data_IF_754894343711
#
_entry.id   IF_754894343711
#
_cell.length_a   1.000
_cell.length_b   1.000
_cell.length_c   1.000
_cell.angle_alpha   90.00
_cell.angle_beta   90.00
_cell.angle_gamma   90.00
#
_symmetry.space_group_name_H-M   'P 1'
#
loop_
_entity.id
_entity.type
_entity.pdbx_description
1 polymer ?
#
# COMPACT_ATOMS: atom_id res chain seq x y z
N UNK A 1 19.87 -17.45 -76.97
CA UNK A 1 19.85 -18.69 -76.13
C UNK A 1 18.73 -18.34 -74.57
N UNK A 2 17.30 -18.70 -74.58
CA UNK A 2 16.64 -18.39 -73.50
C UNK A 2 15.76 -20.20 -73.01
N UNK A 3 16.02 -20.08 -72.09
CA UNK A 3 15.78 -21.25 -70.93
C UNK A 3 15.16 -20.75 -69.30
N UNK A 4 13.83 -20.77 -69.36
CA UNK A 4 13.33 -22.12 -68.99
C UNK A 4 12.62 -22.36 -67.23
N UNK A 5 11.62 -22.48 -66.30
CA UNK A 5 11.39 -23.03 -65.42
C UNK A 5 11.34 -22.09 -64.66
N UNK A 6 10.23 -21.96 -63.39
CA UNK A 6 9.39 -23.14 -63.01
C UNK A 6 8.23 -22.21 -62.05
N UNK A 7 7.53 -22.27 -63.34
CA UNK A 7 5.38 -21.81 -62.42
C UNK A 7 5.36 -22.96 -61.31
N UNK A 8 5.05 -22.51 -60.00
CA UNK A 8 4.83 -23.66 -59.05
C UNK A 8 2.87 -23.00 -58.32
N UNK A 9 2.21 -24.25 -58.92
CA UNK A 9 1.27 -24.56 -58.64
C UNK A 9 0.95 -25.17 -57.34
N UNK A 10 0.37 -24.27 -56.26
CA UNK A 10 -0.16 -24.39 -54.96
C UNK A 10 -1.53 -24.93 -54.57
N UNK A 11 -2.12 -25.84 -55.07
CA UNK A 11 -3.65 -26.25 -54.90
C UNK A 11 -4.04 -26.20 -53.19
N UNK A 12 -4.51 -24.90 -53.21
CA UNK A 12 -4.90 -24.94 -51.53
C UNK A 12 -6.46 -25.44 -51.50
N UNK A 13 -5.92 -26.59 -50.49
CA UNK A 13 -7.53 -27.61 -50.41
C UNK A 13 -8.11 -27.47 -49.10
N UNK A 14 -9.33 -26.54 -49.13
CA UNK A 14 -10.49 -25.85 -48.46
C UNK A 14 -10.97 -26.71 -47.75
N UNK A 15 -10.94 -27.02 -46.79
CA UNK A 15 -11.48 -27.58 -46.14
C UNK A 15 -12.04 -26.74 -45.34
N UNK A 16 -13.57 -26.71 -44.61
CA UNK A 16 -14.29 -26.07 -43.97
C UNK A 16 -13.97 -26.49 -42.75
N UNK A 17 -13.74 -26.20 -41.85
CA UNK A 17 -13.13 -26.57 -40.24
C UNK A 17 -14.47 -26.17 -39.38
N UNK A 18 -15.37 -26.84 -39.52
CA UNK A 18 -16.69 -26.44 -38.34
C UNK A 18 -16.46 -26.53 -37.02
N UNK A 19 -15.55 -25.19 -36.92
CA UNK A 19 -15.41 -24.60 -35.36
C UNK A 19 -16.94 -24.39 -34.71
N UNK A 20 -16.48 -26.28 -33.87
CA UNK A 20 -17.72 -26.70 -32.51
C UNK A 20 -17.51 -25.26 -31.66
N UNK A 21 -18.51 -24.33 -31.51
CA UNK A 21 -18.61 -23.45 -30.88
C UNK A 21 -18.43 -24.14 -29.38
N UNK A 22 -17.34 -24.20 -28.65
CA UNK A 22 -17.48 -24.73 -27.06
C UNK A 22 -17.31 -23.32 -26.35
N UNK A 23 -18.90 -23.75 -25.89
CA UNK A 23 -19.42 -23.10 -25.20
C UNK A 23 -18.01 -23.02 -23.12
N UNK A 24 -17.62 -21.26 -23.44
CA UNK A 24 -16.32 -21.11 -22.65
C UNK A 24 -16.88 -21.33 -21.26
N UNK A 25 -16.80 -22.35 -20.51
CA UNK A 25 -16.64 -22.24 -19.19
C UNK A 25 -15.99 -21.46 -18.84
N UNK A 26 -16.80 -20.03 -18.34
CA UNK A 26 -15.67 -18.97 -17.44
C UNK A 26 -15.23 -19.84 -16.20
N UNK A 27 -14.01 -20.04 -16.23
CA UNK A 27 -13.17 -20.62 -14.95
C UNK A 27 -13.41 -19.30 -14.10
N UNK A 28 -14.08 -19.64 -13.02
CA UNK A 28 -14.27 -18.88 -11.80
C UNK A 28 -12.71 -18.00 -11.61
N UNK A 29 -12.89 -17.09 -12.16
CA UNK A 29 -11.67 -16.14 -11.36
C UNK A 29 -11.41 -16.62 -9.87
N UNK A 30 -10.70 -17.58 -9.32
CA UNK A 30 -10.01 -17.45 -8.30
C UNK A 30 -8.53 -16.75 -7.89
N UNK A 31 -8.76 -16.02 -7.30
CA UNK A 31 -7.86 -14.63 -6.89
C UNK A 31 -7.30 -15.00 -5.62
N UNK A 32 -6.03 -15.60 -5.70
CA UNK A 32 -5.39 -15.77 -3.89
C UNK A 32 -4.70 -14.44 -3.72
N UNK A 33 -4.67 -13.96 -2.55
CA UNK A 33 -4.26 -12.56 -2.32
C UNK A 33 -3.17 -13.32 -1.11
N UNK A 34 -1.71 -12.51 -1.53
CA UNK A 34 -0.86 -12.49 -0.28
C UNK A 34 -1.58 -12.06 1.22
N UNK A 35 -1.40 -13.40 2.04
CA UNK A 35 -1.68 -12.72 3.76
C UNK A 35 -0.95 -11.85 4.40
N UNK A 36 0.66 -12.35 3.49
CA UNK A 36 1.61 -11.27 4.65
C UNK A 36 1.66 -10.44 4.29
N UNK A 37 1.02 -9.38 3.16
CA UNK A 37 0.82 -7.86 2.43
C UNK A 37 -0.48 -7.58 3.30
N UNK A 38 -1.74 -8.17 2.74
CA UNK A 38 -2.95 -7.19 3.42
C UNK A 38 -4.09 -8.50 3.51
N UNK A 39 -3.33 -9.58 4.44
CA UNK A 39 -4.54 -10.82 4.88
C UNK A 39 -5.08 -10.42 5.97
N UNK A 40 -6.25 -11.05 6.45
CA UNK A 40 -6.96 -9.96 7.32
C UNK A 40 -6.30 -9.41 9.00
N UNK A 41 -5.50 -10.44 9.36
CA UNK A 41 -4.81 -9.73 10.61
C UNK A 41 -3.72 -8.70 10.43
N UNK A 42 -3.12 -8.47 9.23
CA UNK A 42 -2.30 -7.33 8.95
C UNK A 42 -3.06 -6.36 8.34
N UNK A 43 -4.81 -6.70 8.05
CA UNK A 43 -5.40 -5.19 7.44
C UNK A 43 -5.86 -4.58 9.07
N UNK A 44 -6.37 -5.84 10.07
CA UNK A 44 -7.07 -5.57 11.16
C UNK A 44 -5.87 -4.95 12.19
N UNK A 45 -3.98 -5.55 11.86
CA UNK A 45 -3.61 -4.38 12.44
C UNK A 45 -2.95 -2.88 12.17
N UNK A 46 -3.17 -2.74 11.17
CA UNK A 46 -3.29 -1.51 10.22
C UNK A 46 -4.39 -0.35 11.12
N UNK A 47 -5.81 -1.10 11.05
CA UNK A 47 -7.00 -0.57 11.00
C UNK A 47 -6.99 0.11 12.99
N UNK A 48 -6.79 -0.98 13.69
CA UNK A 48 -5.99 -0.80 15.46
C UNK A 48 -4.97 0.51 15.04
N UNK A 49 -4.15 0.69 14.65
CA UNK A 49 -2.98 1.71 14.74
C UNK A 49 -3.73 3.04 14.20
N UNK A 50 -4.52 2.76 13.19
CA UNK A 50 -5.08 4.25 12.74
C UNK A 50 -5.51 4.88 14.28
N UNK A 51 -6.82 3.39 14.32
CA UNK A 51 -7.42 4.08 15.66
C UNK A 51 -6.55 4.66 16.86
N UNK A 52 -5.80 4.29 17.11
CA UNK A 52 -4.63 4.57 18.02
C UNK A 52 -4.38 5.81 17.82
N UNK A 53 -3.76 5.86 16.70
CA UNK A 53 -2.78 7.39 16.37
C UNK A 53 -4.09 8.37 16.19
N UNK A 54 -5.39 8.50 15.29
CA UNK A 54 -6.27 9.08 16.22
C UNK A 54 -6.92 9.83 17.89
N UNK A 55 -6.78 8.47 18.41
CA UNK A 55 -7.26 9.26 19.59
C UNK A 55 -6.00 9.36 20.44
N UNK A 56 -4.81 9.10 19.81
CA UNK A 56 -3.54 9.64 20.53
C UNK A 56 -3.22 11.70 19.86
N UNK A 57 -3.84 11.67 18.71
CA UNK A 57 -4.33 12.95 18.57
C UNK A 57 -4.82 14.24 18.89
N UNK A 58 -6.51 13.07 19.50
CA UNK A 58 -7.94 14.23 20.40
C UNK A 58 -7.03 14.17 21.52
N UNK A 59 -6.68 13.21 22.38
CA UNK A 59 -6.27 13.07 24.04
C UNK A 59 -4.56 13.18 24.53
N UNK A 60 -4.17 12.55 23.99
CA UNK A 60 -2.72 12.78 24.28
C UNK A 60 -1.47 13.08 23.03
N UNK A 61 -1.50 13.82 22.56
CA UNK A 61 -0.44 14.01 21.11
C UNK A 61 0.91 13.75 20.93
N UNK A 62 1.42 13.98 22.95
CA UNK A 62 2.57 13.93 23.10
C UNK A 62 3.16 12.58 22.74
N UNK A 63 2.31 11.20 23.13
CA UNK A 63 2.50 9.81 23.31
C UNK A 63 2.20 9.74 21.36
N UNK A 64 1.65 10.17 20.88
CA UNK A 64 1.64 9.82 19.42
C UNK A 64 2.65 9.56 18.68
N UNK A 65 3.97 9.67 18.68
CA UNK A 65 5.39 9.08 18.22
C UNK A 65 5.22 7.19 18.86
N UNK A 66 4.54 6.60 19.95
CA UNK A 66 4.98 5.47 19.66
C UNK A 66 4.48 4.92 19.26
N UNK A 67 2.41 5.36 18.59
CA UNK A 67 1.93 4.79 17.31
C UNK A 67 2.59 4.99 16.38
N UNK A 68 3.39 6.00 15.91
CA UNK A 68 4.45 6.56 14.70
C UNK A 68 5.03 5.31 14.57
N UNK A 69 6.38 4.91 15.49
CA UNK A 69 7.51 3.94 15.47
C UNK A 69 6.69 2.44 15.48
N UNK A 70 5.72 2.55 16.13
CA UNK A 70 4.91 0.65 15.66
C UNK A 70 4.24 0.80 14.29
N UNK A 71 4.08 1.73 13.57
CA UNK A 71 3.21 2.05 12.48
C UNK A 71 4.72 1.98 11.32
N UNK A 72 5.47 2.41 11.63
CA UNK A 72 6.99 2.49 10.44
C UNK A 72 7.36 0.90 10.38
N UNK A 73 7.36 0.37 11.48
CA UNK A 73 7.65 -1.25 11.56
C UNK A 73 6.83 -1.61 10.91
N UNK A 74 5.52 -1.93 10.95
CA UNK A 74 4.63 -2.39 10.89
C UNK A 74 4.81 -2.09 9.19
N UNK A 75 4.88 -1.31 8.70
CA UNK A 75 4.88 -0.71 6.96
C UNK A 75 5.75 -1.39 6.64
N UNK A 76 6.99 -1.40 7.43
CA UNK A 76 8.36 -1.56 6.79
C UNK A 76 8.66 -3.13 6.63
N UNK A 77 7.58 -4.03 7.47
CA UNK A 77 7.66 -5.36 7.21
C UNK A 77 7.04 -5.97 6.13
N UNK A 78 5.74 -5.04 5.76
CA UNK A 78 4.87 -5.37 5.03
C UNK A 78 5.39 -5.06 3.46
N UNK A 79 6.22 -4.16 3.09
CA UNK A 79 7.45 -3.41 1.85
C UNK A 79 7.96 -4.72 1.59
N UNK A 80 8.89 -5.00 2.86
CA UNK A 80 10.04 -6.18 2.63
C UNK A 80 9.03 -7.34 1.89
N UNK A 81 8.16 -7.82 2.59
CA UNK A 81 7.43 -9.00 2.12
C UNK A 81 6.45 -8.41 0.34
N UNK A 82 6.35 -7.20 0.24
CA UNK A 82 5.96 -7.08 -1.02
C UNK A 82 6.98 -7.01 -2.05
N UNK A 83 8.20 -6.40 -1.60
CA UNK A 83 9.61 -6.65 -2.45
C UNK A 83 9.97 -7.97 -2.90
N UNK A 84 9.79 -9.10 -1.99
CA UNK A 84 10.43 -10.10 -2.13
C UNK A 84 9.69 -10.85 -3.24
N UNK A 85 8.17 -10.66 -2.98
CA UNK A 85 7.24 -11.11 -4.08
C UNK A 85 7.17 -10.75 -5.47
N UNK A 86 8.06 -9.13 -5.40
CA UNK A 86 8.03 -8.98 -6.58
C UNK A 86 9.13 -9.28 -7.53
N UNK A 87 10.24 -10.30 -7.11
CA UNK A 87 11.52 -10.84 -7.53
C UNK A 87 10.61 -12.25 -7.96
N UNK A 88 10.10 -12.66 -7.20
CA UNK A 88 9.31 -13.94 -7.71
C UNK A 88 8.17 -14.13 -8.98
N UNK A 89 7.79 -12.46 -9.40
CA UNK A 89 6.99 -12.57 -10.06
C UNK A 89 5.53 -12.82 -9.70
N UNK A 90 4.95 -12.76 -8.48
CA UNK A 90 3.74 -13.08 -7.72
C UNK A 90 2.79 -11.95 -7.66
N UNK A 91 3.60 -10.80 -7.71
CA UNK A 91 2.63 -9.55 -7.15
C UNK A 91 1.51 -9.61 -7.99
N UNK A 92 0.16 -9.24 -7.45
CA UNK A 92 -0.98 -8.81 -8.35
C UNK A 92 -0.91 -7.50 -8.87
N UNK A 93 -1.33 -6.60 -9.51
CA UNK A 93 -1.43 -5.33 -9.70
C UNK A 93 -2.37 -4.63 -8.59
N UNK A 94 -3.27 -5.43 -8.08
CA UNK A 94 -4.42 -4.69 -7.13
C UNK A 94 -3.50 -4.46 -5.71
N UNK A 95 -2.76 -5.33 -5.64
CA UNK A 95 -2.05 -5.67 -4.37
C UNK A 95 -0.88 -4.00 -3.96
N UNK A 96 -0.45 -3.53 -5.02
CA UNK A 96 -0.29 -1.92 -4.94
C UNK A 96 -0.66 -1.11 -4.27
N UNK A 97 -2.25 -1.07 -4.95
CA UNK A 97 -3.15 -0.24 -4.20
C UNK A 97 -3.63 -0.61 -3.24
N UNK A 98 -3.40 -1.41 -2.86
CA UNK A 98 -4.03 -1.79 -1.56
C UNK A 98 -3.07 -1.57 -0.37
N UNK A 99 -1.62 -1.67 -1.08
CA UNK A 99 -0.32 -1.46 0.18
C UNK A 99 -0.38 0.07 0.27
N UNK A 100 -0.73 1.13 -0.85
CA UNK A 100 -0.91 2.20 -0.66
C UNK A 100 -1.62 3.15 0.22
N UNK A 101 -2.79 1.99 0.51
CA UNK A 101 -4.24 2.84 1.17
C UNK A 101 -3.88 2.28 2.54
N UNK A 102 -3.30 1.32 2.58
CA UNK A 102 -2.85 0.53 4.17
C UNK A 102 -1.90 1.35 4.30
N UNK A 103 -0.69 1.27 4.09
CA UNK A 103 0.66 2.05 4.52
C UNK A 103 0.62 3.38 4.56
N UNK A 104 0.08 3.88 3.53
CA UNK A 104 -0.05 5.64 3.31
C UNK A 104 -1.22 6.50 3.88
N UNK A 105 -2.31 5.90 2.98
CA UNK A 105 -3.22 6.92 3.63
C UNK A 105 -4.04 6.52 4.96
N UNK A 106 -3.65 5.58 5.66
CA UNK A 106 -3.73 5.34 6.84
C UNK A 106 -3.57 6.21 7.79
N UNK A 107 -1.75 6.46 7.51
CA UNK A 107 -0.98 7.17 7.86
C UNK A 107 -0.52 8.59 7.83
N UNK A 108 -1.41 8.86 6.66
CA UNK A 108 -0.64 10.12 6.35
C UNK A 108 -0.58 11.10 6.99
N UNK A 109 -1.89 11.27 8.02
CA UNK A 109 -2.01 12.01 9.14
C UNK A 109 -1.31 12.02 10.66
N UNK A 110 -0.59 11.06 10.63
CA UNK A 110 0.22 10.88 11.57
C UNK A 110 1.46 11.77 12.30
N UNK A 111 1.27 12.88 11.53
CA UNK A 111 2.04 13.57 11.43
C UNK A 111 2.68 14.41 12.60
N UNK A 112 3.70 14.72 13.09
CA UNK A 112 4.40 15.88 14.70
C UNK A 112 3.56 16.81 14.68
N UNK A 113 2.72 17.63 15.26
CA UNK A 113 2.14 18.68 15.36
C UNK A 113 2.80 19.50 15.54
N UNK A 114 3.83 19.57 16.22
CA UNK A 114 4.78 20.66 16.21
C UNK A 114 6.41 20.49 15.95
N UNK A 115 7.64 21.39 15.74
CA UNK A 115 8.89 21.03 15.34
C UNK A 115 9.34 20.46 16.40
N UNK A 116 8.97 20.32 17.78
CA UNK A 116 9.48 19.51 18.82
C UNK A 116 9.42 18.26 18.76
N UNK A 117 7.81 18.38 19.21
CA UNK A 117 7.25 16.51 18.28
C UNK A 117 8.20 16.26 17.19
N UNK A 118 8.40 16.56 15.75
CA UNK A 118 8.83 16.05 14.80
C UNK A 118 10.58 15.70 14.92
N UNK A 119 11.12 16.37 15.95
CA UNK A 119 12.81 16.53 16.33
C UNK A 119 12.45 15.37 16.97
N UNK A 120 11.56 14.86 18.29
CA UNK A 120 11.89 13.65 18.76
C UNK A 120 11.30 12.73 18.30
N UNK A 121 10.48 12.64 17.23
CA UNK A 121 10.21 11.65 16.15
C UNK A 121 10.73 11.37 14.87
N UNK A 122 11.92 11.91 15.12
CA UNK A 122 13.08 12.12 13.99
C UNK A 122 13.29 10.80 13.34
N UNK A 123 14.41 9.77 13.69
CA UNK A 123 13.92 8.47 13.65
C UNK A 123 12.95 7.90 12.48
N UNK A 124 12.04 7.90 13.47
CA UNK A 124 10.77 6.90 12.90
C UNK A 124 10.31 7.84 11.70
N UNK A 125 10.37 9.65 11.45
CA UNK A 125 9.62 10.10 10.60
C UNK A 125 10.49 10.12 9.27
N UNK A 126 11.98 9.62 9.40
CA UNK A 126 13.20 9.38 8.31
C UNK A 126 12.54 7.78 7.97
N UNK A 127 12.53 6.98 8.56
CA UNK A 127 12.02 5.51 7.94
C UNK A 127 10.70 5.72 7.57
N UNK A 128 9.90 6.72 7.80
CA UNK A 128 8.69 6.61 6.96
C UNK A 128 9.02 6.88 5.21
N UNK A 129 9.35 8.47 5.48
CA UNK A 129 9.80 9.30 4.57
C UNK A 129 10.34 8.56 3.84
N UNK A 130 11.40 7.55 3.99
CA UNK A 130 12.39 6.67 2.87
C UNK A 130 11.86 5.60 2.51
N UNK A 131 10.42 4.90 2.98
CA UNK A 131 9.63 3.82 2.72
C UNK A 131 8.31 4.56 1.55
N UNK A 132 8.40 5.66 2.11
CA UNK A 132 7.22 6.16 0.73
C UNK A 132 8.55 6.93 -0.23
N UNK A 133 9.47 7.28 -0.34
CA UNK A 133 10.20 7.53 -1.27
C UNK A 133 10.44 6.07 -2.10
N UNK A 134 10.42 5.22 -1.40
CA UNK A 134 11.12 3.64 -2.28
C UNK A 134 9.16 3.02 -3.18
N UNK A 135 7.96 3.50 -2.23
CA UNK A 135 6.76 3.24 -2.86
C UNK A 135 7.41 4.18 -4.22
N UNK A 136 6.91 5.21 -4.35
CA UNK A 136 6.90 6.34 -5.07
C UNK A 136 8.17 6.23 -6.63
N UNK A 137 9.02 5.49 -6.33
CA UNK A 137 10.40 5.50 -7.11
C UNK A 137 9.91 3.78 -7.58
N UNK A 138 9.49 2.94 -7.09
CA UNK A 138 8.89 1.62 -7.59
C UNK A 138 8.07 1.71 -8.30
N UNK A 139 6.85 2.58 -8.30
CA UNK A 139 5.68 2.48 -8.93
C UNK A 139 5.72 2.49 -10.42
N UNK A 140 6.76 3.39 -10.76
CA UNK A 140 6.93 2.99 -12.68
C UNK A 140 6.65 1.67 -13.01
N UNK A 141 7.67 0.90 -12.09
CA UNK A 141 7.79 -0.71 -12.59
C UNK A 141 6.48 -1.32 -12.48
N UNK A 142 6.17 -1.21 -11.86
CA UNK A 142 4.45 -1.62 -10.96
C UNK A 142 4.01 -1.84 -12.03
N UNK A 143 3.52 -0.47 -12.57
CA UNK A 143 2.48 0.38 -13.81
C UNK A 143 2.76 -0.27 -15.49
N UNK A 144 4.09 -0.16 -15.07
CA UNK A 144 4.61 -0.20 -16.22
C UNK A 144 5.01 -2.27 -16.95
N UNK A 145 5.53 -2.68 -16.27
CA UNK A 145 5.27 -3.66 -16.01
C UNK A 145 4.86 -4.97 -15.13
N UNK A 146 4.74 -4.79 -13.54
CA UNK A 146 4.19 -5.74 -12.86
C UNK A 146 2.41 -6.11 -12.75
N UNK A 147 2.22 -4.79 -13.60
CA UNK A 147 0.55 -4.94 -13.30
C UNK A 147 -0.01 -6.50 -14.59
N UNK A 148 0.99 -6.71 -15.64
CA UNK A 148 0.86 -7.71 -16.09
C UNK A 148 1.13 -8.80 -15.81
N UNK A 149 1.60 -9.46 -14.62
CA UNK A 149 1.88 -10.17 -13.56
C UNK A 149 0.74 -10.83 -13.03
N UNK A 150 0.75 -11.55 -13.02
CA UNK A 150 -0.69 -12.63 -12.64
C UNK A 150 -1.96 -11.96 -13.29
N UNK A 151 -2.47 -11.53 -14.56
CA UNK A 151 -3.29 -11.40 -15.08
C UNK A 151 -3.71 -12.89 -15.82
N UNK A 152 -4.85 -13.25 -15.16
CA UNK A 152 -5.15 -14.69 -15.87
C UNK A 152 -6.65 -14.20 -16.55
N UNK A 153 -6.67 -14.73 -18.04
CA UNK A 153 -7.42 -15.08 -19.41
C UNK A 153 -8.74 -14.95 -18.98
N UNK A 154 -9.60 -13.95 -19.08
CA UNK A 154 -11.35 -13.76 -18.75
C UNK A 154 -11.34 -13.26 -17.15
N UNK A 155 -9.89 -12.29 -16.50
CA UNK A 155 -10.08 -12.15 -15.30
C UNK A 155 -10.37 -10.64 -15.27
N UNK A 156 -11.43 -9.72 -14.95
CA UNK A 156 -11.30 -8.52 -14.92
C UNK A 156 -10.95 -7.48 -13.75
N UNK A 157 -9.90 -7.56 -12.87
CA UNK A 157 -9.56 -7.14 -11.82
C UNK A 157 -9.89 -5.80 -11.62
N UNK A 158 -10.89 -4.90 -10.59
CA UNK A 158 -11.43 -3.84 -10.29
C UNK A 158 -11.08 -3.28 -8.90
N UNK A 159 -10.47 -1.80 -9.33
CA UNK A 159 -10.30 -1.45 -7.90
C UNK A 159 -11.57 -0.14 -7.17
N UNK A 160 -12.11 -0.41 -6.29
CA UNK A 160 -13.15 0.16 -6.17
C UNK A 160 -12.49 2.10 -5.58
N UNK A 161 -13.43 2.97 -6.56
CA UNK A 161 -12.95 3.83 -6.34
C UNK A 161 -14.41 5.08 -6.33
N UNK A 162 -15.31 4.75 -5.04
CA UNK A 162 -16.52 5.13 -5.41
C UNK A 162 -17.56 3.77 -6.31
N UNK A 163 -17.12 3.55 -7.45
CA UNK A 163 -16.98 2.63 -8.12
C UNK A 163 -16.21 1.44 -8.39
N UNK A 164 -16.71 0.70 -8.96
CA UNK A 164 -15.89 -0.61 -9.29
C UNK A 164 -15.36 0.11 -10.86
N UNK A 165 -13.89 0.10 -10.86
CA UNK A 165 -13.30 0.19 -11.89
C UNK A 165 -12.25 -0.72 -12.19
N UNK A 166 -12.29 -1.03 -13.78
CA UNK A 166 -11.46 -2.02 -14.31
C UNK A 166 -9.84 -1.31 -14.43
N UNK A 167 -9.20 -2.12 -13.81
CA UNK A 167 -7.35 -1.68 -13.41
C UNK A 167 -7.13 -2.00 -14.94
N UNK A 168 -7.86 -2.76 -15.79
CA UNK A 168 -7.22 -2.83 -17.26
C UNK A 168 -7.74 -1.94 -18.28
N UNK A 169 -8.93 -0.99 -17.47
CA UNK A 169 -9.21 0.09 -18.50
C UNK A 169 -8.14 0.55 -18.75
N UNK A 170 -8.33 1.02 -20.20
CA UNK A 170 -6.80 1.78 -20.98
C UNK A 170 -6.82 3.08 -20.29
N UNK A 171 -7.89 3.95 -19.78
CA UNK A 171 -8.16 5.08 -19.43
C UNK A 171 -7.26 5.10 -18.24
N UNK A 172 -7.77 4.01 -17.34
CA UNK A 172 -7.23 4.03 -15.47
C UNK A 172 -5.72 3.90 -15.80
N UNK A 173 -5.69 2.90 -17.04
CA UNK A 173 -3.88 2.17 -16.79
C UNK A 173 -2.72 3.37 -17.11
N UNK A 174 -3.66 3.91 -18.31
CA UNK A 174 -2.85 5.22 -18.53
C UNK A 174 -2.64 6.42 -17.43
N UNK A 175 -3.20 6.94 -16.89
CA UNK A 175 -3.62 8.03 -15.66
C UNK A 175 -2.69 7.04 -14.81
N UNK A 176 -2.82 5.93 -14.58
CA UNK A 176 -1.87 5.32 -13.52
C UNK A 176 -0.20 5.68 -13.79
N UNK A 177 -0.14 4.94 -14.89
CA UNK A 177 1.31 5.38 -15.32
C UNK A 177 2.01 6.83 -15.65
N UNK A 178 0.84 7.72 -15.60
CA UNK A 178 1.50 9.19 -15.88
C UNK A 178 1.44 9.42 -14.22
N UNK A 179 0.89 9.15 -12.81
CA UNK A 179 1.10 9.66 -11.87
C UNK A 179 2.21 8.63 -11.51
N UNK A 180 2.49 7.51 -11.68
CA UNK A 180 3.52 6.69 -11.08
C UNK A 180 5.00 7.70 -11.61
N UNK A 181 5.29 8.36 -12.75
CA UNK A 181 6.14 8.58 -13.60
C UNK A 181 5.98 9.99 -12.72
N UNK A 182 5.32 11.10 -12.12
CA UNK A 182 5.06 12.23 -11.87
C UNK A 182 5.24 12.01 -10.31
N UNK A 183 4.87 11.19 -9.95
CA UNK A 183 5.36 10.59 -8.23
C UNK A 183 6.74 10.22 -8.15
N UNK A 184 7.56 9.58 -9.03
CA UNK A 184 9.21 9.05 -9.28
C UNK A 184 9.51 10.36 -9.60
N UNK A 185 9.36 11.19 -10.32
CA UNK A 185 10.50 12.59 -10.49
C UNK A 185 10.36 13.12 -9.46
N UNK A 186 9.13 13.60 -8.59
CA UNK A 186 8.96 14.87 -7.83
C UNK A 186 8.55 14.12 -6.28
N UNK A 187 7.86 12.84 -6.23
CA UNK A 187 7.37 12.84 -4.38
C UNK A 187 8.59 12.10 -4.07
N UNK A 188 8.93 11.34 -5.03
CA UNK A 188 10.20 9.97 -4.47
C UNK A 188 11.28 11.03 -4.03
N UNK A 189 12.47 11.56 -4.95
CA UNK A 189 13.19 12.12 -4.13
C UNK A 189 13.02 14.10 -3.16
N UNK A 190 11.71 14.04 -3.26
CA UNK A 190 11.41 14.76 -2.15
C UNK A 190 11.52 14.23 -0.88
N UNK A 191 11.09 12.83 -0.97
CA UNK A 191 11.00 12.40 0.37
C UNK A 191 11.97 11.45 0.92
N UNK A 192 12.87 11.67 -0.04
CA UNK A 192 14.07 10.69 0.00
C UNK A 192 15.23 12.18 0.47
N UNK A 193 15.18 13.47 -0.07
CA UNK A 193 15.65 14.42 0.96
C UNK A 193 15.11 14.85 2.07
N UNK A 194 14.00 14.32 1.91
CA UNK A 194 13.31 14.68 3.81
C UNK A 194 13.13 13.85 4.55
N UNK A 195 13.76 12.79 4.31
CA UNK A 195 14.47 11.12 5.03
C UNK A 195 15.64 11.61 5.09
N UNK A 196 16.35 11.65 4.36
CA UNK A 196 17.71 12.44 5.10
C UNK A 196 18.03 13.48 5.74
N UNK A 197 17.06 14.38 5.63
CA UNK A 197 17.18 16.02 6.48
C UNK A 197 16.77 15.85 7.18
N UNK A 198 15.68 14.84 7.67
CA UNK A 198 15.25 14.07 9.24
C UNK A 198 16.41 13.40 10.18
N UNK A 199 16.95 12.43 9.01
CA UNK A 199 18.11 11.59 9.75
C UNK A 199 19.21 12.49 9.95
N UNK A 200 19.57 13.35 9.59
CA UNK A 200 20.81 13.81 9.73
C UNK A 200 20.41 15.01 10.96
N UNK A 201 19.56 15.89 10.68
CA UNK A 201 18.81 16.41 12.40
C UNK A 201 18.35 15.45 13.46
N UNK A 202 18.08 14.71 13.13
CA UNK A 202 18.49 13.42 14.65
C UNK A 202 19.56 13.54 15.09
N UNK A 203 20.76 12.78 14.19
CA UNK A 203 21.74 12.88 15.00
C UNK A 203 22.53 13.80 15.04
N UNK A 204 22.29 15.46 14.57
CA UNK A 204 22.80 16.44 15.10
C UNK A 204 21.96 17.26 16.45
N UNK A 205 21.68 16.17 17.25
CA UNK A 205 21.19 16.66 18.89
C UNK A 205 19.56 17.16 18.74
N UNK A 206 18.71 16.96 17.48
CA UNK A 206 17.21 16.91 17.35
C UNK A 206 16.65 15.95 18.65
N UNK A 207 17.66 15.03 19.41
CA UNK A 207 17.25 13.91 20.38
C UNK A 207 18.13 14.63 21.93
N UNK A 208 18.44 15.72 21.79
CA UNK A 208 18.71 16.18 23.08
C UNK A 208 17.79 15.73 24.48
N UNK A 209 18.23 15.70 25.58
CA UNK A 209 17.52 15.59 26.81
C UNK A 209 16.09 16.75 26.96
N UNK A 210 16.05 17.90 26.12
CA UNK A 210 15.23 18.92 26.89
C UNK A 210 13.70 18.14 25.36
N UNK A 211 14.36 17.66 24.60
CA UNK A 211 13.22 17.46 23.35
C UNK A 211 12.76 15.94 23.64
N UNK A 212 13.77 15.46 24.94
CA UNK A 212 13.22 13.98 25.14
C UNK A 212 11.60 14.65 26.27
N UNK A 213 11.84 15.54 27.01
CA UNK A 213 11.30 15.51 28.27
C UNK A 213 10.19 16.80 27.46
N UNK A 214 9.88 17.27 26.25
CA UNK A 214 8.83 17.88 25.73
C UNK A 214 7.73 17.31 25.84
N UNK A 215 6.98 17.59 26.47
CA UNK A 215 5.32 17.19 26.58
C UNK A 215 4.49 18.42 25.32
N UNK A 216 4.22 17.47 24.39
CA UNK A 216 3.30 18.53 23.71
C UNK A 216 1.81 19.07 23.88
N UNK A 217 0.96 20.12 24.06
CA UNK A 217 0.34 20.69 24.57
C UNK A 217 -0.96 20.28 23.23
N UNK A 218 -1.81 19.83 23.73
CA UNK A 218 -3.31 19.76 23.10
C UNK A 218 -3.44 21.28 22.32
N UNK A 219 -3.45 21.21 21.12
CA UNK A 219 -3.65 21.94 19.77
C UNK A 219 -4.32 21.70 19.15
N UNK A 220 -5.22 23.35 18.30
CA UNK A 220 -6.07 23.34 17.43
C UNK A 220 -5.28 22.54 16.13
N UNK A 221 -3.80 22.12 15.68
CA UNK A 221 -3.37 21.25 14.53
C UNK A 221 -3.68 19.81 14.58
N UNK A 222 -3.55 19.51 16.10
CA UNK A 222 -3.34 18.00 16.62
C UNK A 222 -5.34 17.81 16.11
N UNK A 223 -6.05 18.32 16.86
CA UNK A 223 -7.48 18.36 16.30
C UNK A 223 -7.87 18.34 14.65
N UNK A 224 -7.40 18.99 13.88
CA UNK A 224 -7.42 19.29 12.32
C UNK A 224 -7.17 18.05 11.74
N UNK A 225 -5.47 17.42 12.43
CA UNK A 225 -4.63 16.12 12.00
C UNK A 225 -6.17 14.86 12.53
N UNK A 226 -6.22 14.92 13.60
CA UNK A 226 -6.97 14.12 13.97
C UNK A 226 -8.03 13.74 13.43
N UNK A 227 -8.95 14.87 13.20
CA UNK A 227 -10.83 14.95 12.45
C UNK A 227 -10.00 14.45 10.89
N UNK A 228 -9.07 15.46 9.88
CA UNK A 228 -8.84 14.67 8.66
C UNK A 228 -7.86 12.81 8.97
N UNK A 229 -7.43 12.80 9.92
CA UNK A 229 -6.96 11.09 9.98
C UNK A 229 -8.65 10.34 10.09
N UNK A 230 -9.31 10.90 10.56
CA UNK A 230 -10.73 10.02 10.48
C UNK A 230 -11.20 9.84 9.02
N UNK A 231 -11.81 10.90 8.45
CA UNK A 231 -11.93 10.63 7.17
C UNK A 231 -11.42 10.54 6.08
N UNK A 232 -9.49 10.36 6.44
CA UNK A 232 -9.06 9.65 5.37
C UNK A 232 -8.64 7.92 5.58
N UNK A 233 -8.70 8.03 6.94
CA UNK A 233 -8.92 6.31 7.48
C UNK A 233 -10.28 5.59 6.70
N UNK A 234 -11.64 6.38 7.24
CA UNK A 234 -12.70 5.75 7.05
C UNK A 234 -12.43 5.90 5.52
N UNK A 235 -11.82 6.16 4.73
CA UNK A 235 -12.01 6.38 2.94
C UNK A 235 -10.51 5.13 2.89
N UNK A 236 -10.13 4.63 3.10
CA UNK A 236 -8.61 3.80 3.04
C UNK A 236 -9.34 2.47 3.64
N UNK A 237 -10.13 2.22 4.45
CA UNK A 237 -11.37 1.19 5.04
C UNK A 237 -11.62 0.68 4.02
N UNK A 238 -12.47 1.70 3.51
CA UNK A 238 -13.86 1.20 2.79
C UNK A 238 -12.80 1.28 1.07
N UNK A 239 -12.28 1.83 1.00
CA UNK A 239 -11.32 1.21 -0.40
C UNK A 239 -10.77 -0.07 -0.60
N UNK A 240 -10.20 -0.44 0.86
CA UNK A 240 -9.58 -1.92 1.02
C UNK A 240 -10.56 -2.83 0.94
N UNK A 241 -11.52 -2.83 1.87
CA UNK A 241 -12.45 -3.85 2.08
C UNK A 241 -13.48 -3.77 1.05
N UNK A 242 -13.67 -3.33 0.00
CA UNK A 242 -14.80 -2.99 -1.47
C UNK A 242 -13.95 -3.54 -2.35
N UNK A 243 -12.41 -3.21 -2.25
CA UNK A 243 -11.51 -3.83 -3.49
C UNK A 243 -12.00 -5.32 -3.15
N UNK A 244 -11.04 -5.73 -2.12
CA UNK A 244 -10.90 -7.38 -1.90
C UNK A 244 -12.49 -8.00 -1.88
N UNK A 245 -13.54 -7.58 -1.72
CA UNK A 245 -15.03 -7.54 -1.83
C UNK A 245 -15.34 -8.12 -2.94
N UNK A 246 -15.20 -6.74 -3.73
CA UNK A 246 -15.28 -6.60 -5.30
C UNK A 246 -15.06 -8.22 -6.37
N UNK A 247 -13.48 -8.42 -6.06
CA UNK A 247 -12.66 -9.58 -6.43
C UNK A 247 -12.67 -10.53 -5.77
N UNK A 248 -13.52 -10.68 -5.19
CA UNK A 248 -13.73 -12.26 -4.02
C UNK A 248 -12.01 -12.62 -3.85
N UNK A 249 -11.15 -11.79 -3.31
CA UNK A 249 -10.13 -12.28 -3.06
C UNK A 249 -10.10 -13.07 -1.50
N UNK A 250 -9.67 -14.18 -2.20
CA UNK A 250 -9.70 -15.28 -0.64
C UNK A 250 -8.11 -15.56 -0.57
N UNK A 251 -8.07 -15.82 1.00
CA UNK A 251 -6.68 -16.09 1.58
C UNK A 251 -6.61 -18.02 1.85
N UNK A 252 -6.47 -18.75 1.14
CA UNK A 252 -6.62 -20.14 1.49
C UNK A 252 -5.50 -20.56 2.51
N UNK A 253 -6.18 -21.32 3.33
CA UNK A 253 -5.11 -21.54 4.26
C UNK A 253 -4.41 -20.80 5.31
N UNK A 254 -5.19 -19.57 5.33
CA UNK A 254 -4.04 -18.47 6.54
C UNK A 254 -5.36 -18.33 7.40
N UNK A 255 -4.49 -18.39 8.68
CA UNK A 255 -4.98 -18.41 10.11
C UNK A 255 -4.63 -16.89 10.93
N UNK A 256 -5.37 -16.94 11.90
CA UNK A 256 -4.65 -15.66 12.56
C UNK A 256 -3.35 -15.99 13.59
N UNK A 257 -3.00 -17.48 13.53
CA UNK A 257 -2.32 -17.72 14.19
C UNK A 257 -0.88 -17.74 13.10
N UNK A 258 -0.72 -17.36 11.73
CA UNK A 258 0.59 -17.29 11.14
C UNK A 258 1.06 -15.89 11.35
N UNK A 259 2.63 -15.95 11.70
CA UNK A 259 3.40 -15.31 12.44
C UNK A 259 3.45 -13.47 12.04
N UNK A 260 2.86 -13.83 10.55
CA UNK A 260 2.75 -12.39 10.04
C UNK A 260 1.37 -11.57 9.78
N UNK A 261 0.42 -12.33 10.35
CA UNK A 261 -1.06 -12.20 10.59
C UNK A 261 -1.09 -11.90 12.16
N UNK A 262 -0.53 -12.55 13.03
CA UNK A 262 -0.71 -12.47 14.67
C UNK A 262 0.82 -10.88 14.85
N UNK A 263 1.88 -11.47 13.95
CA UNK A 263 2.33 -9.64 14.99
C UNK A 263 1.84 -8.48 14.46
N UNK A 264 1.23 -8.72 13.17
CA UNK A 264 0.72 -6.92 12.77
C UNK A 264 -0.34 -7.04 13.67
N UNK A 265 -0.98 -7.79 13.94
CA UNK A 265 -2.53 -7.62 15.15
C UNK A 265 -2.07 -7.31 16.58
N UNK A 266 -1.38 -8.32 16.98
CA UNK A 266 -0.83 -7.70 18.46
C UNK A 266 -0.10 -6.06 18.51
N UNK A 267 0.85 -5.85 17.04
CA UNK A 267 1.22 -4.57 17.31
C UNK A 267 0.41 -2.64 17.21
N UNK A 268 -0.71 -3.41 16.68
CA UNK A 268 -2.37 -3.03 16.29
C UNK A 268 -2.68 -2.45 17.52
N UNK A 269 -3.23 -3.62 18.26
CA UNK A 269 -4.07 -4.23 19.99
C UNK A 269 -3.08 -3.12 20.79
N UNK A 270 -1.74 -3.72 20.97
CA UNK A 270 -1.17 -2.95 21.86
C UNK A 270 -1.10 -1.57 21.67
N UNK A 271 -0.77 -0.70 20.09
CA UNK A 271 -0.73 0.35 19.83
C UNK A 271 -2.13 1.13 20.62
N UNK A 272 -3.30 0.45 20.64
CA UNK A 272 -4.23 0.84 20.71
C UNK A 272 -4.95 0.75 22.32
N UNK A 273 -5.02 -0.57 22.80
CA UNK A 273 -4.53 -0.21 24.39
C UNK A 273 -3.58 1.09 25.08
N UNK A 274 -3.05 1.12 24.47
CA UNK A 274 -1.74 2.50 25.36
C UNK A 274 -2.50 3.48 24.58
N UNK A 275 -2.96 3.94 23.89
CA UNK A 275 -3.45 4.99 23.47
C UNK A 275 -4.99 5.40 24.10
N UNK A 276 -5.56 4.21 24.82
CA UNK A 276 -6.35 4.12 25.81
C UNK A 276 -6.28 4.35 26.68
N UNK A 277 -4.97 4.03 27.85
CA UNK A 277 -4.61 3.97 28.88
C UNK A 277 -4.14 5.40 28.81
N UNK A 278 -3.49 5.80 28.22
CA UNK A 278 -2.86 7.30 28.27
C UNK A 278 -3.90 7.82 28.01
N UNK A 279 -5.41 7.93 27.16
CA UNK A 279 -6.53 8.85 27.07
C UNK A 279 -7.23 8.75 28.72
N UNK A 280 -7.08 8.21 29.45
CA UNK A 280 -7.92 7.97 30.17
C UNK A 280 -7.12 8.81 31.72
N UNK A 281 -5.70 8.97 31.83
CA UNK A 281 -4.92 9.59 32.73
C UNK A 281 -5.03 11.04 32.21
#
# INVERSE_FOLDING_TARGET
>A
MPSRFATFIVSISLFPILAAATSIQHKTCNISGDPDVYGPGVRYGFYLQWAAITLFLFACPEKANIARTASTLSVLSVYINTFRNFQKRSVIGIEWALLWYLTSALLLYNLPVSKKGAQKSGGSLSAMLLIFSMYYMASPYVFFAALEYGKQPGCDLKVFLFTPISIYAKGFWMTMKVFSMGGAILAGPLFFIGALAALVGWFRGWGDSEVENYQEPRNIRSVILGTMAIGGGATAIAFTEMTIKINHITFPGTSFEDSGQLISLLIGGFTLVSAAFSAMR
#
